data_IF_035794993311
#
_entry.id   IF_035794993311
#
_cell.length_a   1.000
_cell.length_b   1.000
_cell.length_c   1.000
_cell.angle_alpha   90.00
_cell.angle_beta   90.00
_cell.angle_gamma   90.00
#
_symmetry.space_group_name_H-M   'P 1'
#
loop_
_entity.id
_entity.type
_entity.pdbx_description
1 polymer ?
#
# COMPACT_ATOMS: atom_id res chain seq x y z
N UNK A 1 29.02 40.22 2.62
CA UNK A 1 28.05 38.50 3.14
C UNK A 1 28.42 38.60 5.05
N UNK A 2 26.68 38.66 5.40
CA UNK A 2 26.29 38.61 6.57
C UNK A 2 26.02 37.64 7.02
N UNK A 3 26.17 37.16 8.43
CA UNK A 3 25.34 36.03 8.76
C UNK A 3 24.05 35.95 9.53
N UNK A 4 22.64 36.25 9.37
CA UNK A 4 21.48 35.86 9.74
C UNK A 4 20.93 35.05 10.19
N UNK A 5 20.18 35.25 11.72
CA UNK A 5 19.45 34.58 12.19
C UNK A 5 17.81 35.32 12.33
N UNK A 6 16.70 34.48 12.58
CA UNK A 6 15.05 35.32 12.36
C UNK A 6 14.69 34.18 13.79
N UNK A 7 13.93 34.94 14.80
CA UNK A 7 13.88 34.60 15.91
C UNK A 7 12.74 34.70 15.67
N UNK A 8 11.49 33.40 16.46
CA UNK A 8 9.86 34.22 17.28
C UNK A 8 9.91 33.02 17.66
N UNK A 9 9.50 33.58 18.77
CA UNK A 9 8.75 33.10 20.39
C UNK A 9 10.52 31.77 21.05
N UNK A 10 10.99 32.45 20.82
CA UNK A 10 12.65 31.69 21.45
C UNK A 10 13.10 30.85 20.19
N UNK A 11 12.32 30.53 19.22
CA UNK A 11 12.24 29.64 17.99
C UNK A 11 13.12 30.32 16.91
N UNK A 12 14.46 29.48 16.49
CA UNK A 12 14.58 29.87 14.95
C UNK A 12 13.83 29.61 13.88
N UNK A 13 13.59 30.21 13.26
CA UNK A 13 12.40 30.43 12.26
C UNK A 13 12.55 30.60 10.74
N UNK A 14 14.21 31.47 11.00
CA UNK A 14 14.97 31.29 9.19
C UNK A 14 15.97 32.03 9.50
N UNK A 15 17.19 31.14 8.84
CA UNK A 15 18.52 31.77 8.94
C UNK A 15 19.26 31.54 7.93
N UNK A 16 20.44 32.32 7.22
CA UNK A 16 20.90 32.34 5.93
C UNK A 16 22.22 33.46 5.98
N UNK A 17 22.89 33.52 4.69
CA UNK A 17 23.95 34.71 3.89
C UNK A 17 23.57 35.18 3.43
N UNK A 18 23.52 36.47 3.66
CA UNK A 18 23.18 38.09 2.43
C UNK A 18 24.24 38.86 2.65
N UNK A 19 24.31 39.70 1.84
CA UNK A 19 24.85 40.60 1.78
C UNK A 19 24.27 42.06 2.77
N UNK A 20 22.79 42.50 2.89
CA UNK A 20 22.13 42.88 3.52
C UNK A 20 21.20 42.02 5.21
N UNK A 21 21.20 42.36 6.22
CA UNK A 21 20.38 41.43 6.94
C UNK A 21 18.60 41.87 6.67
N UNK A 22 17.91 40.80 6.48
CA UNK A 22 16.66 41.37 6.42
C UNK A 22 15.93 41.71 7.52
N UNK A 23 14.81 42.30 7.40
CA UNK A 23 13.83 43.31 7.91
C UNK A 23 13.28 42.08 9.53
N UNK A 24 13.97 42.59 10.25
CA UNK A 24 13.16 41.64 11.62
C UNK A 24 13.93 40.04 11.85
N UNK A 25 15.46 40.31 11.23
CA UNK A 25 16.31 39.45 11.44
C UNK A 25 17.63 40.14 12.24
N UNK A 26 18.64 39.12 12.87
CA UNK A 26 19.40 39.48 13.89
C UNK A 26 20.70 38.99 13.21
N UNK A 27 21.96 39.93 12.90
CA UNK A 27 23.46 39.87 12.61
C UNK A 27 23.42 38.55 13.43
N UNK A 28 24.34 37.47 12.89
CA UNK A 28 25.17 36.63 13.55
C UNK A 28 26.48 36.30 13.72
N UNK A 29 27.00 35.77 14.24
CA UNK A 29 28.27 35.33 13.90
C UNK A 29 28.81 34.20 13.22
N UNK A 30 29.98 33.60 12.10
CA UNK A 30 29.90 32.62 11.39
C UNK A 30 29.69 31.23 12.33
N UNK A 31 30.70 31.62 13.69
CA UNK A 31 30.27 30.51 14.47
C UNK A 31 29.12 29.99 15.21
N UNK A 32 28.13 31.08 15.32
CA UNK A 32 26.27 31.13 16.10
C UNK A 32 25.90 30.29 14.63
N UNK A 33 26.36 30.72 13.30
CA UNK A 33 25.10 30.35 11.85
C UNK A 33 25.58 28.79 11.63
N UNK A 34 26.88 28.65 11.82
CA UNK A 34 27.32 26.98 11.91
C UNK A 34 27.41 26.03 12.78
N UNK A 35 26.82 26.55 14.00
CA UNK A 35 25.95 25.49 14.79
C UNK A 35 24.49 25.83 14.64
N UNK A 36 23.42 26.88 14.24
CA UNK A 36 22.10 26.05 13.49
C UNK A 36 22.40 25.50 12.79
N UNK A 37 22.77 25.45 11.87
CA UNK A 37 23.17 24.55 10.48
C UNK A 37 23.23 22.86 10.79
N UNK A 38 24.27 22.95 11.72
CA UNK A 38 24.53 21.54 12.54
C UNK A 38 23.60 21.23 13.08
N UNK A 39 22.48 21.61 14.02
CA UNK A 39 21.37 21.49 14.85
C UNK A 39 20.17 21.16 14.36
N UNK A 40 20.31 22.08 12.97
CA UNK A 40 19.26 21.24 11.99
C UNK A 40 19.48 20.15 11.43
N UNK A 41 20.13 19.96 10.76
CA UNK A 41 20.55 18.44 10.47
C UNK A 41 20.41 17.22 11.74
N UNK A 42 20.94 17.71 12.59
CA UNK A 42 20.29 16.71 13.92
C UNK A 42 18.75 16.42 14.16
N UNK A 43 18.16 17.73 13.62
CA UNK A 43 16.71 17.59 13.76
C UNK A 43 15.59 17.11 12.59
N UNK A 44 15.97 17.28 11.35
CA UNK A 44 15.97 17.03 9.90
C UNK A 44 16.38 14.96 9.99
N UNK A 45 17.50 14.68 10.26
CA UNK A 45 17.45 13.40 10.49
C UNK A 45 16.71 13.01 11.29
N UNK A 46 16.85 13.39 12.68
CA UNK A 46 15.80 12.96 13.81
C UNK A 46 13.78 12.69 13.10
N UNK A 47 13.85 13.38 12.51
CA UNK A 47 12.96 13.99 11.36
C UNK A 47 12.20 12.76 10.84
N UNK A 48 13.37 12.48 9.58
CA UNK A 48 13.34 11.76 8.45
C UNK A 48 13.14 10.49 8.78
N UNK A 49 14.06 10.04 10.39
CA UNK A 49 13.84 8.95 10.47
C UNK A 49 12.73 8.22 11.71
N UNK A 50 12.12 8.94 12.09
CA UNK A 50 10.37 9.17 12.70
C UNK A 50 9.59 8.85 11.53
N UNK A 51 9.65 9.28 10.42
CA UNK A 51 8.79 9.32 8.91
C UNK A 51 9.11 8.03 8.55
N UNK A 52 10.21 7.23 9.01
CA UNK A 52 10.85 6.05 8.33
C UNK A 52 10.35 5.56 9.22
N UNK A 53 10.33 5.17 10.46
CA UNK A 53 9.78 4.06 11.53
C UNK A 53 8.42 4.32 11.18
N UNK A 54 7.43 5.64 11.21
CA UNK A 54 6.23 5.51 10.70
C UNK A 54 5.90 4.38 9.75
N UNK A 55 6.41 4.72 8.70
CA UNK A 55 6.01 4.04 6.96
C UNK A 55 6.56 2.56 7.40
N UNK A 56 7.39 2.02 8.15
CA UNK A 56 8.02 1.00 8.19
C UNK A 56 6.58 0.12 9.00
N UNK A 57 5.95 0.52 10.18
CA UNK A 57 4.92 0.19 10.77
C UNK A 57 3.57 -0.17 10.67
N UNK A 58 3.92 1.61 8.94
CA UNK A 58 2.33 1.12 8.09
C UNK A 58 1.83 -0.33 7.16
N UNK A 59 3.54 -0.30 6.78
CA UNK A 59 3.84 -1.35 6.26
C UNK A 59 4.05 -2.75 6.65
N UNK A 60 4.46 -2.54 7.82
CA UNK A 60 3.94 -3.85 8.43
C UNK A 60 2.60 -4.28 8.72
N UNK A 61 1.77 -3.20 9.36
CA UNK A 61 0.53 -3.46 9.57
C UNK A 61 -0.61 -3.67 8.17
N UNK A 62 0.06 -2.92 7.18
CA UNK A 62 -0.95 -3.79 5.79
C UNK A 62 -0.45 -4.56 5.27
N UNK A 63 0.64 -5.42 5.74
CA UNK A 63 1.19 -6.74 5.28
C UNK A 63 0.65 -7.70 6.06
N UNK A 64 -0.08 -7.27 8.07
CA UNK A 64 -0.53 -8.37 8.45
C UNK A 64 -1.94 -8.32 7.84
N UNK A 65 -2.38 -7.38 7.68
CA UNK A 65 -3.95 -7.16 7.54
C UNK A 65 -4.34 -7.96 6.33
N UNK A 66 -2.94 -7.88 5.05
CA UNK A 66 -3.34 -9.55 3.91
C UNK A 66 -3.14 -10.45 3.82
N UNK A 67 -2.33 -10.89 5.06
CA UNK A 67 -2.19 -12.49 5.24
C UNK A 67 -3.67 -13.00 6.20
N UNK A 68 -3.89 -11.92 7.19
CA UNK A 68 -4.84 -12.16 8.06
C UNK A 68 -6.66 -12.19 6.92
N UNK A 69 -6.57 -11.48 5.93
CA UNK A 69 -7.17 -11.68 4.88
C UNK A 69 -7.00 -13.10 3.91
N UNK A 70 -6.01 -13.25 3.63
CA UNK A 70 -5.84 -14.49 2.72
C UNK A 70 -6.24 -15.81 3.42
N UNK A 71 -5.89 -15.84 4.66
CA UNK A 71 -5.66 -16.95 5.37
C UNK A 71 -7.78 -17.33 5.50
N UNK A 72 -8.33 -15.90 5.76
CA UNK A 72 -9.96 -15.94 5.54
C UNK A 72 -10.46 -16.73 4.30
N UNK A 73 -9.99 -15.97 3.67
CA UNK A 73 -10.51 -16.44 1.89
C UNK A 73 -10.07 -18.09 1.70
N UNK A 74 -9.00 -18.20 2.06
CA UNK A 74 -8.45 -20.01 2.42
C UNK A 74 -9.14 -20.59 2.78
N UNK A 75 -9.55 -20.46 3.94
CA UNK A 75 -10.82 -21.03 5.17
C UNK A 75 -11.86 -21.39 4.32
N UNK A 76 -12.22 -20.29 3.80
CA UNK A 76 -13.72 -20.11 3.03
C UNK A 76 -13.56 -20.85 1.67
N UNK A 77 -12.59 -21.06 0.78
CA UNK A 77 -12.35 -21.78 -0.27
C UNK A 77 -12.24 -22.97 0.04
N UNK A 78 -11.39 -23.85 1.25
CA UNK A 78 -11.98 -25.04 1.34
C UNK A 78 -12.71 -25.56 2.01
N UNK A 79 -14.05 -24.42 2.94
CA UNK A 79 -15.44 -24.99 3.55
C UNK A 79 -16.23 -25.08 2.43
N UNK A 80 -16.05 -24.08 0.97
CA UNK A 80 -16.91 -24.18 0.07
C UNK A 80 -16.75 -25.58 -1.02
N UNK A 81 -15.41 -25.90 -1.10
CA UNK A 81 -14.90 -26.99 -1.64
C UNK A 81 -15.03 -28.77 -1.30
N UNK A 82 -15.02 -28.25 0.28
CA UNK A 82 -15.07 -29.70 1.17
C UNK A 82 -17.12 -29.95 1.43
N UNK A 83 -17.86 -28.86 0.67
CA UNK A 83 -19.37 -28.66 0.82
C UNK A 83 -20.02 -28.48 2.00
N UNK A 84 -18.87 -28.18 2.87
CA UNK A 84 -19.36 -27.69 4.76
C UNK A 84 -20.05 -26.14 4.32
N UNK A 85 -19.83 -25.39 3.36
CA UNK A 85 -20.47 -24.22 3.13
C UNK A 85 -20.77 -23.84 1.80
N UNK A 86 -21.69 -23.22 1.46
CA UNK A 86 -21.73 -22.34 0.27
C UNK A 86 -21.17 -21.14 -0.39
N UNK A 87 -21.46 -20.51 -1.38
CA UNK A 87 -21.08 -18.85 -1.61
C UNK A 87 -21.75 -17.98 -1.21
N UNK A 88 -23.08 -18.68 -0.99
CA UNK A 88 -23.82 -17.49 -0.58
C UNK A 88 -23.77 -17.23 1.40
N UNK A 89 -23.28 -17.94 1.83
CA UNK A 89 -22.50 -18.41 3.18
C UNK A 89 -21.12 -17.37 3.46
N UNK A 90 -20.60 -16.94 2.51
CA UNK A 90 -19.61 -16.15 2.27
C UNK A 90 -19.66 -15.19 2.64
N UNK A 91 -18.85 -14.18 3.00
CA UNK A 91 -19.11 -12.87 3.04
C UNK A 91 -18.77 -12.10 1.82
N UNK A 92 -19.79 -10.88 1.34
CA UNK A 92 -19.38 -10.20 -0.26
C UNK A 92 -18.17 -10.22 -0.57
N UNK A 93 -17.43 -8.88 0.65
CA UNK A 93 -15.79 -8.71 0.63
C UNK A 93 -15.01 -9.78 0.27
N UNK A 94 -15.43 -10.95 0.22
CA UNK A 94 -14.43 -12.52 0.12
C UNK A 94 -15.25 -13.20 -1.67
N UNK A 95 -16.41 -13.18 -1.71
CA UNK A 95 -17.07 -13.43 -1.97
C UNK A 95 -16.21 -13.79 -3.85
N UNK A 96 -15.96 -12.85 -4.11
CA UNK A 96 -15.69 -12.79 -5.61
C UNK A 96 -14.18 -13.72 -5.53
N UNK A 97 -13.33 -13.83 -4.98
CA UNK A 97 -11.94 -14.94 -4.66
C UNK A 97 -12.14 -15.81 -4.42
N UNK A 98 -13.84 -16.02 -3.80
CA UNK A 98 -13.78 -17.67 -3.35
C UNK A 98 -14.46 -18.56 -4.40
N UNK A 99 -15.61 -17.46 -5.06
CA UNK A 99 -16.06 -17.48 -6.40
C UNK A 99 -15.01 -18.25 -7.47
N UNK A 100 -14.33 -17.27 -8.19
CA UNK A 100 -12.74 -17.79 -8.71
C UNK A 100 -12.00 -18.93 -8.52
N UNK A 101 -12.22 -19.22 -7.05
CA UNK A 101 -11.12 -20.14 -7.07
C UNK A 101 -11.98 -21.67 -6.60
N UNK A 102 -13.08 -21.65 -6.80
CA UNK A 102 -13.96 -22.72 -6.55
C UNK A 102 -14.93 -22.77 -7.40
N UNK A 103 -14.90 -22.22 -8.84
CA UNK A 103 -15.75 -22.10 -9.90
C UNK A 103 -14.95 -23.84 -10.16
N UNK A 104 -15.67 -24.47 -10.76
CA UNK A 104 -15.00 -25.42 -11.76
C UNK A 104 -14.21 -25.50 -12.90
N UNK A 105 -12.95 -25.30 -13.11
CA UNK A 105 -12.45 -25.13 -14.03
C UNK A 105 -12.78 -26.15 -14.99
N UNK A 106 -13.83 -26.24 -16.18
CA UNK A 106 -14.10 -27.32 -16.96
C UNK A 106 -12.99 -28.44 -17.57
N UNK A 107 -12.53 -29.47 -17.04
CA UNK A 107 -11.35 -30.22 -17.50
C UNK A 107 -11.34 -30.26 -19.00
N UNK A 108 -10.00 -30.84 -19.27
CA UNK A 108 -9.90 -30.41 -21.05
C UNK A 108 -10.96 -31.99 -21.30
N UNK A 109 -11.25 -32.85 -20.95
CA UNK A 109 -12.58 -33.83 -21.08
C UNK A 109 -13.86 -33.70 -21.02
N UNK A 110 -14.36 -32.38 -20.28
CA UNK A 110 -15.72 -32.14 -20.25
C UNK A 110 -16.05 -31.40 -21.37
N UNK A 111 -14.78 -30.10 -21.57
CA UNK A 111 -14.56 -29.73 -22.68
C UNK A 111 -14.77 -30.53 -24.54
N UNK A 112 -14.38 -31.35 -24.71
CA UNK A 112 -14.14 -32.07 -25.44
C UNK A 112 -15.46 -32.75 -25.38
N UNK A 113 -16.04 -33.41 -24.55
CA UNK A 113 -17.57 -34.69 -24.60
C UNK A 113 -18.52 -33.16 -24.63
N UNK A 114 -18.79 -31.72 -24.21
CA UNK A 114 -19.42 -30.94 -24.97
C UNK A 114 -19.14 -30.02 -26.16
N UNK A 115 -17.96 -30.17 -26.90
CA UNK A 115 -17.79 -29.77 -27.78
C UNK A 115 -18.65 -31.10 -28.85
N UNK A 116 -18.18 -32.14 -28.66
CA UNK A 116 -19.09 -33.78 -29.06
C UNK A 116 -20.09 -33.82 -29.44
N UNK A 117 -20.79 -33.13 -28.17
CA UNK A 117 -22.12 -33.11 -28.22
C UNK A 117 -22.90 -32.00 -28.69
N UNK A 118 -22.05 -30.78 -29.09
CA UNK A 118 -22.66 -30.18 -29.88
C UNK A 118 -22.39 -29.79 -31.06
N UNK A 119 -21.16 -31.04 -31.59
CA UNK A 119 -21.11 -31.41 -32.87
C UNK A 119 -22.12 -32.61 -33.17
N UNK A 120 -22.30 -33.26 -32.81
CA UNK A 120 -23.52 -34.43 -33.20
C UNK A 120 -24.92 -33.35 -33.18
N UNK A 121 -25.38 -32.65 -31.89
CA UNK A 121 -26.66 -31.65 -32.22
C UNK A 121 -26.72 -30.97 -33.68
N UNK A 122 -25.43 -30.80 -34.06
CA UNK A 122 -25.50 -29.49 -35.22
C UNK A 122 -25.63 -30.57 -36.71
N UNK A 123 -24.71 -31.57 -36.39
CA UNK A 123 -24.78 -32.84 -37.50
C UNK A 123 -26.17 -33.29 -38.01
N UNK A 124 -27.11 -33.33 -36.76
CA UNK A 124 -28.47 -33.75 -37.08
C UNK A 124 -29.52 -32.59 -37.36
N UNK A 125 -29.22 -31.45 -37.20
CA UNK A 125 -30.00 -29.99 -37.58
C UNK A 125 -29.24 -30.12 -39.10
N UNK A 126 -28.21 -30.22 -39.78
CA UNK A 126 -27.83 -30.14 -41.43
C UNK A 126 -28.18 -31.37 -42.08
N UNK A 127 -28.65 -32.73 -41.80
CA UNK A 127 -29.07 -33.99 -42.50
C UNK A 127 -30.53 -33.98 -42.84
N UNK A 128 -31.21 -33.08 -42.77
CA UNK A 128 -32.43 -32.79 -43.26
C UNK A 128 -32.40 -32.01 -44.54
#
# INVERSE_FOLDING_TARGET
>A
MKYYKQISDDTVISYGISDTIPEGAEEVTKTAYTKIVKDQDAVDKAAANKRAAAAEAARQAAEQAAAERKATVDDWIAKVTAGTSTLANVPEEYRYEVQEATDPTPTNRELHESLESTQEAVDFLMTE
#
